data_IF_756960543950
#
_entry.id   IF_756960543950
#
_cell.length_a   1.000
_cell.length_b   1.000
_cell.length_c   1.000
_cell.angle_alpha   90.00
_cell.angle_beta   90.00
_cell.angle_gamma   90.00
#
_symmetry.space_group_name_H-M   'P 1'
#
loop_
_entity.id
_entity.type
_entity.pdbx_description
1 polymer ?
#
# COMPACT_ATOMS: atom_id res chain seq x y z
N UNK A 1 -10.04 -4.62 -23.31
CA UNK A 1 -9.85 -5.72 -22.80
C UNK A 1 -8.17 -5.51 -23.52
N UNK A 2 -8.18 -4.96 -24.42
CA UNK A 2 -6.87 -4.33 -25.28
C UNK A 2 -6.05 -3.94 -23.40
N UNK A 3 -6.35 -3.04 -22.63
CA UNK A 3 -5.86 -2.66 -21.40
C UNK A 3 -5.05 -3.86 -20.84
N UNK A 4 -5.28 -5.24 -20.99
CA UNK A 4 -4.14 -5.67 -20.62
C UNK A 4 -3.29 -6.71 -20.90
N UNK A 5 -3.35 -6.32 -22.34
CA UNK A 5 -2.65 -6.69 -22.96
C UNK A 5 -0.89 -5.00 -23.46
N UNK A 6 -1.51 -3.97 -23.37
CA UNK A 6 -0.58 -2.74 -23.04
C UNK A 6 -0.42 -2.97 -21.79
N UNK A 7 -0.91 -3.18 -20.82
CA UNK A 7 -0.32 -3.02 -19.39
C UNK A 7 0.34 -4.17 -19.64
N UNK A 8 0.61 -5.20 -19.75
CA UNK A 8 1.44 -6.35 -19.66
C UNK A 8 2.95 -6.16 -20.42
N UNK A 9 2.69 -5.20 -21.69
CA UNK A 9 3.82 -5.03 -22.26
C UNK A 9 5.10 -3.65 -21.77
N UNK A 10 3.76 -2.64 -21.05
CA UNK A 10 4.26 -1.71 -20.37
C UNK A 10 4.87 -1.33 -19.06
N UNK A 11 4.60 -2.56 -18.42
CA UNK A 11 4.99 -2.83 -17.26
C UNK A 11 6.54 -3.47 -16.73
N UNK A 12 7.10 -2.74 -15.67
CA UNK A 12 8.53 -3.22 -16.04
C UNK A 12 8.63 -3.90 -14.25
N UNK A 13 7.62 -4.18 -13.90
CA UNK A 13 8.10 -4.74 -12.38
C UNK A 13 7.42 -6.10 -12.82
N UNK A 14 8.60 -7.50 -12.76
CA UNK A 14 8.29 -8.92 -12.70
C UNK A 14 7.17 -9.21 -12.18
N UNK A 15 6.84 -9.00 -10.78
CA UNK A 15 5.64 -9.47 -9.94
C UNK A 15 4.57 -8.66 -10.59
N UNK A 16 4.44 -7.32 -10.73
CA UNK A 16 3.04 -7.07 -11.51
C UNK A 16 3.01 -7.63 -12.54
N UNK A 17 3.90 -7.46 -13.67
CA UNK A 17 3.80 -8.26 -14.90
C UNK A 17 3.32 -9.63 -14.88
N UNK A 18 3.41 -10.49 -14.30
CA UNK A 18 3.59 -11.78 -13.75
C UNK A 18 2.15 -12.37 -13.36
N UNK A 19 1.17 -10.98 -12.43
CA UNK A 19 -0.25 -10.90 -12.07
C UNK A 19 -0.57 -10.89 -13.59
N UNK A 20 0.00 -9.48 -14.37
CA UNK A 20 -0.96 -9.30 -15.68
C UNK A 20 -1.14 -10.79 -16.10
N UNK A 21 0.38 -10.98 -16.31
CA UNK A 21 0.13 -11.99 -17.04
C UNK A 21 -1.15 -13.39 -16.88
N UNK A 22 -0.99 -14.12 -15.71
CA UNK A 22 -2.11 -14.67 -15.48
C UNK A 22 -3.71 -14.23 -15.57
N UNK A 23 -3.66 -13.05 -15.17
CA UNK A 23 -5.06 -12.39 -15.41
C UNK A 23 -5.24 -12.41 -17.12
N UNK A 24 -4.54 -12.12 -18.15
CA UNK A 24 -4.32 -12.08 -19.20
C UNK A 24 -5.11 -13.76 -19.93
N UNK A 25 -3.81 -14.36 -19.29
CA UNK A 25 -4.11 -16.07 -19.67
C UNK A 25 -5.27 -16.70 -19.68
N UNK A 26 -6.12 -15.90 -18.47
CA UNK A 26 -7.44 -16.59 -18.11
C UNK A 26 -8.42 -15.46 -19.10
N UNK A 27 -8.62 -14.69 -18.76
CA UNK A 27 -9.48 -13.65 -19.59
C UNK A 27 -9.63 -13.58 -20.72
N UNK A 28 -8.39 -13.36 -21.67
CA UNK A 28 -7.97 -13.31 -22.68
C UNK A 28 -7.93 -14.64 -23.41
N UNK A 29 -7.17 -15.39 -23.25
CA UNK A 29 -6.67 -16.53 -23.98
C UNK A 29 -7.54 -18.01 -23.70
N UNK A 30 -8.53 -17.32 -22.31
CA UNK A 30 -9.99 -18.43 -22.12
C UNK A 30 -9.10 -19.91 -21.59
N UNK A 31 -7.84 -20.04 -20.99
CA UNK A 31 -7.66 -20.75 -19.73
C UNK A 31 -7.91 -20.83 -18.53
N UNK A 32 -8.17 -22.34 -18.28
CA UNK A 32 -8.77 -21.98 -16.66
C UNK A 32 -7.91 -21.98 -15.48
N UNK A 33 -8.28 -21.12 -14.40
CA UNK A 33 -7.34 -21.00 -13.30
C UNK A 33 -6.58 -22.08 -13.20
N UNK A 34 -6.81 -22.73 -13.64
CA UNK A 34 -6.50 -24.39 -12.81
C UNK A 34 -5.04 -24.90 -13.67
N UNK A 35 -5.17 -24.52 -15.42
CA UNK A 35 -4.42 -24.74 -16.27
C UNK A 35 -2.82 -23.57 -16.14
N UNK A 36 -3.75 -22.50 -16.12
CA UNK A 36 -2.85 -20.87 -15.45
C UNK A 36 -1.74 -21.22 -14.55
N UNK A 37 -2.30 -22.41 -13.30
CA UNK A 37 -1.18 -22.39 -12.32
C UNK A 37 -0.40 -23.14 -12.77
N UNK A 38 -0.73 -24.63 -13.42
CA UNK A 38 0.76 -24.85 -13.90
C UNK A 38 1.21 -24.28 -14.54
N UNK A 39 0.72 -23.46 -15.94
CA UNK A 39 1.78 -23.03 -16.43
C UNK A 39 2.83 -21.50 -16.01
N UNK A 40 2.44 -21.03 -14.70
CA UNK A 40 3.00 -19.84 -14.04
C UNK A 40 3.61 -20.80 -12.95
N UNK A 41 3.60 -22.01 -12.40
CA UNK A 41 4.09 -22.83 -11.77
C UNK A 41 3.88 -22.00 -9.99
N UNK A 42 2.07 -21.35 -9.99
CA UNK A 42 1.85 -21.01 -8.96
C UNK A 42 0.63 -21.55 -8.23
N UNK A 43 0.32 -21.45 -6.95
CA UNK A 43 -1.23 -22.01 -6.28
C UNK A 43 -2.41 -21.91 -6.96
N UNK A 44 -3.31 -22.28 -6.89
CA UNK A 44 -4.31 -22.28 -7.93
C UNK A 44 -5.05 -21.09 -7.03
N UNK A 45 -4.96 -21.09 -5.35
CA UNK A 45 -5.80 -20.06 -4.97
C UNK A 45 -5.11 -18.49 -5.04
N UNK A 46 -3.78 -18.30 -5.47
CA UNK A 46 -3.03 -17.26 -5.95
C UNK A 46 -3.52 -16.76 -7.18
N UNK A 47 -3.82 -18.13 -7.93
CA UNK A 47 -4.21 -17.18 -9.07
C UNK A 47 -5.92 -17.14 -9.05
N UNK A 48 -6.39 -17.36 -8.64
CA UNK A 48 -7.99 -17.07 -8.35
C UNK A 48 -7.86 -16.08 -7.90
N UNK A 49 -7.21 -15.58 -6.39
CA UNK A 49 -6.68 -13.70 -5.78
C UNK A 49 -6.94 -13.35 -6.87
N UNK A 50 -5.83 -13.63 -7.71
CA UNK A 50 -5.14 -12.25 -8.82
C UNK A 50 -6.23 -12.00 -9.76
N UNK A 51 -7.15 -12.66 -10.14
CA UNK A 51 -8.30 -12.51 -10.66
C UNK A 51 -9.45 -11.89 -10.48
N UNK A 52 -9.59 -12.81 -8.62
CA UNK A 52 -10.73 -11.72 -7.99
C UNK A 52 -10.61 -10.42 -8.22
N UNK A 53 -9.31 -9.84 -7.38
CA UNK A 53 -9.13 -8.15 -7.31
C UNK A 53 -8.77 -7.65 -8.43
N UNK A 54 -8.42 -8.40 -9.62
CA UNK A 54 -8.49 -7.67 -11.29
C UNK A 54 -10.36 -7.78 -11.54
N UNK A 55 -10.94 -8.45 -11.29
CA UNK A 55 -12.08 -8.29 -11.60
C UNK A 55 -13.27 -7.11 -10.14
N UNK A 56 -12.28 -7.04 -9.27
CA UNK A 56 -12.95 -5.58 -8.40
C UNK A 56 -12.05 -4.37 -8.44
N UNK A 57 -11.41 -4.54 -8.89
CA UNK A 57 -10.35 -3.38 -8.67
C UNK A 57 -9.40 -3.19 -9.79
N UNK A 58 -9.70 -3.61 -11.42
CA UNK A 58 -8.93 -3.61 -12.48
C UNK A 58 -7.71 -4.13 -12.09
N UNK A 59 -6.48 -3.26 -13.01
CA UNK A 59 -5.08 -3.06 -12.76
C UNK A 59 -4.46 -2.96 -11.48
N UNK A 60 -5.09 -1.66 -10.76
CA UNK A 60 -4.81 -1.53 -9.41
C UNK A 60 -4.78 -2.37 -8.31
N UNK A 61 -6.04 -3.11 -8.41
CA UNK A 61 -6.29 -4.62 -7.45
C UNK A 61 -4.81 -5.28 -7.99
N UNK A 62 -3.70 -5.43 -9.51
CA UNK A 62 -2.88 -6.04 -9.12
C UNK A 62 -1.76 -5.30 -8.38
N UNK A 63 -1.61 -4.36 -8.23
CA UNK A 63 -0.61 -3.56 -7.84
C UNK A 63 -0.61 -3.79 -6.18
N UNK A 64 0.88 -4.07 -5.00
CA UNK A 64 1.27 -3.96 -3.89
C UNK A 64 0.59 -2.71 -3.31
N UNK A 65 -0.20 -2.66 -2.52
CA UNK A 65 -0.69 -1.79 -1.69
C UNK A 65 0.11 -1.47 -0.43
N UNK A 66 0.49 -0.08 -0.32
CA UNK A 66 1.23 0.24 0.77
C UNK A 66 1.60 -0.35 2.01
N UNK A 67 1.94 -1.32 2.61
CA UNK A 67 2.10 -2.22 3.77
C UNK A 67 2.38 -1.35 5.35
N UNK A 68 1.32 -0.51 6.23
CA UNK A 68 1.36 0.06 7.15
C UNK A 68 2.22 -1.45 8.43
N UNK A 69 3.21 -1.32 8.11
CA UNK A 69 4.19 -2.34 8.90
C UNK A 69 3.90 -1.76 10.26
N UNK A 70 4.30 -2.63 10.73
CA UNK A 70 4.21 -2.63 12.48
C UNK A 70 4.97 -1.36 13.03
N UNK A 71 4.30 -0.52 13.52
CA UNK A 71 4.98 0.88 13.58
C UNK A 71 6.05 0.16 15.10
N UNK A 72 7.55 0.78 14.27
CA UNK A 72 8.93 0.34 15.14
C UNK A 72 8.95 1.56 16.68
N UNK A 73 8.89 0.61 17.65
CA UNK A 73 8.89 0.68 19.18
C UNK A 73 9.53 2.43 19.23
N UNK A 74 10.40 2.63 18.84
CA UNK A 74 10.95 4.21 19.22
C UNK A 74 10.09 5.21 18.30
N UNK A 75 9.32 5.17 17.90
CA UNK A 75 8.44 6.11 17.31
C UNK A 75 6.91 6.76 18.19
N UNK A 76 6.63 5.36 19.26
CA UNK A 76 6.05 5.77 20.59
C UNK A 76 6.33 6.78 21.23
N UNK A 77 7.89 6.59 21.85
CA UNK A 77 8.82 7.56 22.42
C UNK A 77 8.73 9.01 21.70
N UNK A 78 8.69 9.17 20.75
CA UNK A 78 8.72 10.07 20.14
C UNK A 78 7.63 11.02 19.92
N UNK A 79 6.53 10.34 19.68
CA UNK A 79 5.50 10.74 19.70
C UNK A 79 4.66 10.96 21.20
N UNK A 80 5.24 10.57 22.07
CA UNK A 80 4.95 11.07 23.51
C UNK A 80 5.73 12.31 23.96
N UNK A 81 7.15 12.26 23.51
CA UNK A 81 8.01 14.01 23.62
C UNK A 81 7.48 15.02 23.01
N UNK A 82 7.30 14.48 21.84
CA UNK A 82 6.68 15.84 20.83
C UNK A 82 5.32 16.54 21.22
N UNK A 83 4.53 15.52 22.24
CA UNK A 83 3.15 16.17 22.72
C UNK A 83 3.84 16.81 24.05
N UNK A 84 4.44 16.45 24.94
CA UNK A 84 4.73 16.54 26.16
C UNK A 84 5.68 18.01 25.89
N UNK A 85 6.18 18.33 24.93
CA UNK A 85 6.97 19.48 24.56
C UNK A 85 6.07 20.32 24.46
N UNK A 86 5.76 20.14 23.76
CA UNK A 86 4.46 21.42 22.77
C UNK A 86 3.32 21.62 23.90
N UNK A 87 3.08 20.78 24.93
CA UNK A 87 2.28 21.49 26.05
C UNK A 87 3.01 22.71 26.82
N UNK A 88 4.39 22.15 27.61
CA UNK A 88 5.15 22.40 28.14
C UNK A 88 5.89 24.19 27.34
N UNK A 89 5.72 23.95 26.26
CA UNK A 89 6.53 25.40 25.64
C UNK A 89 4.95 26.52 25.81
N UNK A 90 3.74 25.67 25.32
CA UNK A 90 2.62 26.65 25.65
C UNK A 90 2.06 27.28 27.06
N UNK A 91 2.69 26.24 28.15
CA UNK A 91 2.30 26.78 29.69
C UNK A 91 3.33 27.85 29.42
N UNK A 92 5.04 27.76 29.43
CA UNK A 92 5.76 28.53 29.63
C UNK A 92 5.91 29.81 28.93
N UNK A 93 5.21 29.49 27.70
CA UNK A 93 5.10 30.98 26.89
C UNK A 93 3.87 32.02 27.60
N UNK A 94 2.79 31.32 28.39
CA UNK A 94 1.75 31.89 28.87
C UNK A 94 2.07 32.43 30.17
N UNK A 95 3.06 31.64 30.65
CA UNK A 95 3.48 32.46 32.05
C UNK A 95 4.63 33.47 32.07
N UNK A 96 5.35 33.92 30.57
CA UNK A 96 6.20 34.65 30.54
C UNK A 96 5.42 35.90 29.44
N UNK A 97 4.00 35.41 28.98
CA UNK A 97 3.35 36.83 28.53
C UNK A 97 2.92 37.28 29.93
N UNK A 98 2.29 36.36 30.85
CA UNK A 98 1.23 37.18 32.23
C UNK A 98 2.75 37.96 32.97
N UNK A 99 3.78 37.60 33.35
CA UNK A 99 5.22 38.22 34.02
C UNK A 99 5.58 39.10 33.17
N UNK A 100 5.53 39.29 32.24
CA UNK A 100 5.99 40.56 30.70
C UNK A 100 5.35 41.85 31.12
N UNK A 101 3.41 41.32 31.09
CA UNK A 101 2.47 42.44 31.76
C UNK A 101 2.70 43.22 33.13
N UNK A 102 3.13 42.46 34.10
CA UNK A 102 3.02 43.46 35.35
C UNK A 102 4.58 43.47 35.76
N UNK A 103 5.65 43.56 35.10
CA UNK A 103 7.03 43.80 35.22
C UNK A 103 7.89 45.06 33.76
N UNK A 104 6.95 45.01 33.38
CA UNK A 104 7.05 46.53 32.06
C UNK A 104 5.55 47.21 32.44
#
# INVERSE_FOLDING_TARGET
MEDLVQAYEEEKDARIKERILAVKLHLVDGKSEKEVSKMLNKGYSTIKLWVGKYKKEGLDGLRDKPRSGRPRKAEKEKQMGVFLCSHLIRELNAKLLEWRKNYF
#
